data_IF_599048457753
#
_entry.id   IF_599048457753
#
_cell.length_a   1.000
_cell.length_b   1.000
_cell.length_c   1.000
_cell.angle_alpha   90.00
_cell.angle_beta   90.00
_cell.angle_gamma   90.00
#
_symmetry.space_group_name_H-M   'P 1'
#
loop_
_entity.id
_entity.type
_entity.pdbx_description
1 polymer ?
#
# COMPACT_ATOMS: atom_id res chain seq x y z
N UNK A 1 6.93 32.73 6.99
CA UNK A 1 6.96 31.52 5.95
C UNK A 1 6.51 32.25 4.65
N UNK A 2 7.25 31.64 3.62
CA UNK A 2 7.24 32.04 2.22
C UNK A 2 6.00 31.23 1.47
N UNK A 3 4.41 32.04 1.34
CA UNK A 3 3.93 31.70 0.43
C UNK A 3 3.89 31.38 -1.53
N UNK A 4 4.51 30.41 -1.77
CA UNK A 4 4.51 30.18 -3.29
C UNK A 4 2.79 29.51 -3.83
N UNK A 5 2.69 31.16 -4.74
CA UNK A 5 1.31 30.52 -5.38
C UNK A 5 1.47 29.34 -6.54
N UNK A 6 0.89 28.10 -6.24
CA UNK A 6 1.05 26.92 -7.37
C UNK A 6 -0.15 26.96 -8.10
N UNK A 7 -0.52 26.91 -9.33
CA UNK A 7 -1.59 26.96 -10.10
C UNK A 7 -1.65 25.35 -10.31
N UNK A 8 -2.97 24.80 -9.81
CA UNK A 8 -3.27 23.21 -10.04
C UNK A 8 -4.05 23.27 -10.73
N UNK A 9 -4.28 21.63 -11.26
CA UNK A 9 -5.75 21.44 -12.13
C UNK A 9 -6.93 21.46 -11.36
N UNK A 10 -8.19 21.90 -11.93
CA UNK A 10 -9.80 21.81 -11.13
C UNK A 10 -9.54 20.22 -10.39
N UNK A 11 -9.26 19.50 -11.09
CA UNK A 11 -9.64 18.25 -10.34
C UNK A 11 -9.02 17.73 -9.89
N UNK A 12 -7.57 18.12 -9.71
CA UNK A 12 -6.77 17.99 -8.31
C UNK A 12 -7.37 19.00 -7.55
N UNK A 13 -7.51 19.95 -7.38
CA UNK A 13 -8.19 20.96 -6.38
C UNK A 13 -9.65 20.33 -5.62
N UNK A 14 -10.19 20.08 -6.48
CA UNK A 14 -11.27 19.45 -5.88
C UNK A 14 -10.88 17.78 -4.96
N UNK A 15 -10.26 17.35 -5.34
CA UNK A 15 -9.55 15.96 -4.68
C UNK A 15 -8.91 16.53 -3.23
N UNK A 16 -8.00 17.65 -3.38
CA UNK A 16 -7.75 18.03 -2.19
C UNK A 16 -8.55 18.81 -1.28
N UNK A 17 -9.75 19.45 -1.80
CA UNK A 17 -10.60 19.61 -0.96
C UNK A 17 -11.53 19.07 -0.25
N UNK A 18 -11.49 17.78 -1.09
CA UNK A 18 -12.62 16.47 -0.50
C UNK A 18 -11.40 16.01 0.68
N UNK A 19 -10.42 16.16 0.49
CA UNK A 19 -9.67 15.77 1.79
C UNK A 19 -9.17 16.70 2.88
N UNK A 20 -9.80 17.71 3.00
CA UNK A 20 -9.40 18.97 3.64
C UNK A 20 -10.61 18.24 5.46
N UNK A 21 -10.16 18.09 6.22
CA UNK A 21 -10.88 18.45 7.58
C UNK A 21 -10.80 18.94 8.43
N UNK A 22 -12.14 19.63 8.61
CA UNK A 22 -12.23 20.67 9.53
C UNK A 22 -12.21 22.12 9.33
N UNK A 23 -11.26 22.97 10.27
CA UNK A 23 -11.10 24.07 9.89
C UNK A 23 -9.48 24.41 9.06
N UNK A 24 -8.40 22.76 9.10
CA UNK A 24 -7.56 23.05 8.24
C UNK A 24 -7.33 23.73 7.01
N UNK A 25 -6.18 24.48 6.49
CA UNK A 25 -5.78 25.24 5.88
C UNK A 25 -5.48 24.20 4.37
N UNK A 26 -5.32 24.84 3.29
CA UNK A 26 -5.25 23.70 2.53
C UNK A 26 -3.39 23.38 2.23
N UNK A 27 -2.46 24.03 2.74
CA UNK A 27 -1.17 23.94 2.99
C UNK A 27 -1.09 22.85 4.19
N UNK A 28 -1.92 23.32 5.20
CA UNK A 28 -1.93 21.98 6.00
C UNK A 28 -2.06 21.02 5.64
N UNK A 29 -3.34 20.56 4.90
CA UNK A 29 -3.62 19.18 4.04
C UNK A 29 -2.77 19.10 3.34
N UNK A 30 -1.97 19.47 2.40
CA UNK A 30 -0.54 19.21 1.44
C UNK A 30 0.41 18.63 2.55
N UNK A 31 0.86 19.02 3.57
CA UNK A 31 1.69 18.84 4.42
C UNK A 31 1.33 17.76 5.27
N UNK A 32 -0.04 17.74 5.54
CA UNK A 32 0.11 15.95 5.79
C UNK A 32 -0.08 15.16 5.11
N UNK A 33 -0.81 15.30 3.73
CA UNK A 33 -0.67 14.32 2.41
C UNK A 33 1.18 13.71 2.04
N UNK A 34 1.80 14.95 2.07
CA UNK A 34 2.93 14.59 1.49
C UNK A 34 3.90 13.89 2.92
N UNK A 35 3.54 14.33 4.06
CA UNK A 35 4.28 13.54 5.10
C UNK A 35 3.70 12.09 5.11
N UNK A 36 2.43 11.92 4.99
CA UNK A 36 1.92 10.51 4.88
C UNK A 36 2.35 9.32 3.61
N UNK A 37 2.70 10.23 2.65
CA UNK A 37 3.60 9.87 1.58
C UNK A 37 4.80 9.63 1.59
N UNK A 38 5.86 10.68 2.19
CA UNK A 38 7.03 10.43 2.72
C UNK A 38 7.58 9.41 3.79
N UNK A 39 6.33 8.80 4.68
CA UNK A 39 5.87 7.55 4.97
C UNK A 39 6.39 6.39 3.97
N UNK A 40 6.79 6.33 3.17
CA UNK A 40 7.48 5.78 2.14
C UNK A 40 8.43 4.64 2.61
N UNK A 41 7.69 3.42 2.72
CA UNK A 41 8.48 1.79 3.22
C UNK A 41 10.23 2.21 3.10
N UNK A 42 10.73 2.75 2.06
CA UNK A 42 12.04 3.03 1.83
C UNK A 42 12.83 3.91 3.04
N UNK A 43 11.88 4.87 3.46
CA UNK A 43 12.49 5.81 3.98
C UNK A 43 12.69 4.88 5.77
N UNK A 44 12.30 3.72 5.84
CA UNK A 44 12.23 2.72 6.85
C UNK A 44 13.66 1.18 6.79
N UNK A 45 13.62 1.92 5.45
CA UNK A 45 15.50 0.64 5.62
C UNK A 45 16.52 1.35 6.33
N UNK A 46 16.20 0.05 7.29
CA UNK A 46 17.43 -0.04 8.84
C UNK A 46 16.64 0.23 10.09
N UNK A 47 14.90 0.85 10.09
CA UNK A 47 14.37 0.60 11.08
C UNK A 47 13.93 -0.82 12.09
N UNK A 48 14.07 -1.56 10.68
CA UNK A 48 14.26 -2.79 11.69
C UNK A 48 15.50 -3.36 12.43
N UNK A 49 15.85 -3.58 13.38
CA UNK A 49 16.87 -4.61 14.04
C UNK A 49 16.99 -6.04 12.42
N UNK A 50 18.06 -6.50 12.64
CA UNK A 50 18.52 -7.60 11.97
C UNK A 50 17.10 -8.33 12.18
N UNK A 51 17.13 -9.21 13.34
CA UNK A 51 16.03 -10.35 13.92
C UNK A 51 14.61 -9.80 13.45
N UNK A 52 13.84 -8.23 13.66
CA UNK A 52 12.75 -7.93 13.12
C UNK A 52 12.83 -7.81 11.80
N UNK A 53 14.07 -7.71 10.55
CA UNK A 53 14.00 -7.93 9.17
C UNK A 53 13.82 -9.24 9.25
N UNK A 54 14.53 -10.35 9.55
CA UNK A 54 14.79 -11.67 9.14
C UNK A 54 13.10 -12.47 9.76
N UNK A 55 12.56 -11.42 10.48
CA UNK A 55 10.99 -12.44 10.92
C UNK A 55 9.79 -11.41 9.96
N UNK A 56 10.30 -10.62 9.71
CA UNK A 56 9.46 -10.35 8.87
C UNK A 56 9.75 -10.75 7.46
N UNK A 57 11.08 -11.25 6.51
CA UNK A 57 11.10 -11.80 5.28
C UNK A 57 10.63 -13.70 5.84
N UNK A 58 10.27 -14.38 6.95
CA UNK A 58 9.97 -15.52 6.88
C UNK A 58 8.16 -15.45 6.78
N UNK A 59 7.83 -14.30 7.58
CA UNK A 59 6.38 -14.06 7.42
C UNK A 59 5.90 -14.02 6.03
N UNK A 60 6.64 -13.23 5.13
CA UNK A 60 6.43 -13.12 3.79
C UNK A 60 6.62 -14.16 3.06
N UNK A 61 7.47 -14.96 3.22
CA UNK A 61 7.86 -16.20 2.43
C UNK A 61 6.97 -16.84 2.76
N UNK A 62 6.14 -17.34 4.21
CA UNK A 62 5.17 -18.16 4.76
C UNK A 62 3.97 -17.69 4.24
N UNK A 63 3.68 -16.52 3.88
CA UNK A 63 2.34 -15.77 3.05
C UNK A 63 2.18 -16.32 1.62
N UNK A 64 3.64 -16.48 0.97
CA UNK A 64 4.08 -17.08 -0.48
C UNK A 64 3.70 -18.21 -0.89
N UNK A 65 4.00 -19.31 0.37
CA UNK A 65 3.93 -20.27 0.19
C UNK A 65 2.58 -20.84 0.67
N UNK A 66 1.49 -20.12 1.39
CA UNK A 66 0.29 -20.69 1.64
C UNK A 66 -0.71 -20.14 0.38
N UNK A 67 -0.23 -19.16 -0.27
CA UNK A 67 -0.66 -18.83 -1.49
C UNK A 67 -0.21 -19.82 -2.77
N UNK A 68 0.22 -20.02 -2.76
CA UNK A 68 0.87 -20.99 -3.83
C UNK A 68 0.15 -22.40 -3.56
N UNK A 69 0.40 -23.00 -2.27
CA UNK A 69 -0.49 -24.16 -1.72
C UNK A 69 -1.96 -24.25 -2.18
N UNK A 70 -2.42 -23.08 -1.38
CA UNK A 70 -4.30 -22.40 -2.45
C UNK A 70 -4.38 -22.36 -3.43
N UNK A 71 -3.46 -22.12 -4.59
CA UNK A 71 -3.48 -22.22 -5.47
C UNK A 71 -3.46 -23.65 -6.43
N UNK A 72 -2.81 -24.26 -5.64
CA UNK A 72 -2.30 -26.04 -6.38
C UNK A 72 -3.73 -26.49 -5.50
N UNK A 73 -4.28 -26.73 -3.93
CA UNK A 73 -5.38 -27.13 -4.26
C UNK A 73 -6.33 -26.70 -5.28
N UNK A 74 -7.11 -25.32 -5.54
CA UNK A 74 -8.03 -25.09 -6.18
C UNK A 74 -7.32 -25.70 -7.47
N UNK A 75 -6.17 -25.83 -8.14
CA UNK A 75 -5.56 -26.08 -9.30
C UNK A 75 -6.04 -27.92 -9.41
N UNK A 76 -5.75 -28.83 -8.41
CA UNK A 76 -6.11 -29.98 -8.66
C UNK A 76 -7.73 -30.76 -8.14
N UNK A 77 -8.80 -29.28 -7.56
CA UNK A 77 -10.07 -29.52 -8.26
C UNK A 77 -10.24 -28.98 -9.06
N UNK A 78 -10.07 -28.21 -9.77
CA UNK A 78 -10.82 -27.93 -11.01
C UNK A 78 -10.20 -29.13 -12.10
N UNK A 79 -8.88 -29.57 -12.23
CA UNK A 79 -8.56 -30.96 -13.13
C UNK A 79 -9.21 -32.70 -12.61
N UNK A 80 -9.90 -32.84 -11.35
CA UNK A 80 -10.78 -33.69 -11.22
C UNK A 80 -12.02 -32.76 -11.86
N UNK A 81 -12.42 -32.13 -11.75
CA UNK A 81 -13.78 -31.34 -12.57
C UNK A 81 -13.22 -31.88 -14.07
N UNK A 82 -12.80 -31.51 -14.59
CA UNK A 82 -12.37 -31.54 -16.14
C UNK A 82 -11.80 -33.14 -16.57
N UNK A 83 -11.35 -33.90 -15.16
CA UNK A 83 -11.40 -35.42 -15.47
C UNK A 83 -12.41 -36.36 -15.27
N UNK A 84 -13.47 -36.13 -14.44
CA UNK A 84 -14.78 -36.74 -14.79
C UNK A 84 -16.32 -36.61 -15.40
N UNK A 85 -15.46 -35.62 -16.66
CA UNK A 85 -16.28 -35.56 -17.59
C UNK A 85 -16.23 -36.32 -18.87
N UNK A 86 -15.42 -37.37 -19.01
CA UNK A 86 -15.12 -38.31 -19.86
C UNK A 86 -15.63 -39.60 -20.12
#
# INVERSE_FOLDING_TARGET
>A
MASKNIGIKEDVYERLKAHKRGDESFSETLDRLLEELDSDWRTNAGFLSQQGADDLEAAVEQGFADVDAAFDEDGDEIDEWLSGES
#
